data_IF_384434518875
#
_entry.id   IF_384434518875
#
_cell.length_a   1.000
_cell.length_b   1.000
_cell.length_c   1.000
_cell.angle_alpha   90.00
_cell.angle_beta   90.00
_cell.angle_gamma   90.00
#
_symmetry.space_group_name_H-M   'P 1'
#
loop_
_entity.id
_entity.type
_entity.pdbx_description
1 polymer ?
#
# COMPACT_ATOMS: atom_id res chain seq x y z
N UNK A 1 -22.63 9.27 -46.06
CA UNK A 1 -21.50 9.12 -45.30
C UNK A 1 -21.63 7.89 -44.05
N UNK A 2 -22.45 7.00 -43.39
CA UNK A 2 -22.42 6.93 -42.19
C UNK A 2 -21.34 6.19 -41.44
N UNK A 3 -20.30 7.75 -41.22
CA UNK A 3 -19.36 6.91 -40.12
C UNK A 3 -19.56 6.26 -39.08
N UNK A 4 -19.00 4.88 -39.56
CA UNK A 4 -18.84 3.25 -38.66
C UNK A 4 -17.81 3.73 -37.14
N UNK A 5 -19.00 4.02 -36.49
CA UNK A 5 -17.98 4.42 -35.10
C UNK A 5 -16.89 2.61 -34.87
N UNK A 6 -16.00 2.84 -34.41
CA UNK A 6 -15.31 1.65 -34.32
C UNK A 6 -15.61 1.21 -32.95
N UNK A 7 -16.33 -0.08 -33.16
CA UNK A 7 -16.45 -0.75 -31.97
C UNK A 7 -15.29 -1.09 -31.00
N UNK A 8 -15.25 -0.60 -29.82
CA UNK A 8 -14.54 -0.72 -28.89
C UNK A 8 -13.72 -2.37 -29.01
N UNK A 9 -12.38 -2.31 -28.94
CA UNK A 9 -11.75 -3.75 -29.00
C UNK A 9 -11.98 -3.93 -27.68
N UNK A 10 -12.73 -4.56 -26.78
CA UNK A 10 -13.16 -5.18 -25.69
C UNK A 10 -11.82 -5.70 -24.93
N UNK A 11 -11.57 -6.80 -26.08
CA UNK A 11 -10.60 -7.63 -25.57
C UNK A 11 -8.91 -6.48 -24.92
N UNK A 12 -8.80 -5.73 -25.38
CA UNK A 12 -7.44 -4.49 -25.21
C UNK A 12 -8.22 -3.46 -24.32
N UNK A 13 -9.19 -3.15 -24.29
CA UNK A 13 -9.91 -2.06 -23.58
C UNK A 13 -9.69 -3.35 -21.78
N UNK A 14 -9.79 -4.24 -21.48
CA UNK A 14 -9.51 -5.05 -20.22
C UNK A 14 -8.50 -5.95 -19.84
N UNK A 15 -7.41 -5.92 -21.43
CA UNK A 15 -6.01 -6.42 -21.07
C UNK A 15 -5.25 -6.13 -19.96
N UNK A 16 -5.34 -4.87 -20.17
CA UNK A 16 -4.77 -3.84 -18.73
C UNK A 16 -4.98 -4.06 -17.91
N UNK A 17 -5.93 -4.04 -17.30
CA UNK A 17 -6.96 -4.55 -16.17
C UNK A 17 -6.62 -5.87 -15.83
N UNK A 18 -7.03 -6.64 -16.53
CA UNK A 18 -6.31 -8.19 -16.29
C UNK A 18 -4.98 -8.44 -15.97
N UNK A 19 -3.92 -7.90 -16.49
CA UNK A 19 -2.55 -7.69 -16.23
C UNK A 19 -2.53 -7.41 -14.63
N UNK A 20 -2.79 -6.10 -14.53
CA UNK A 20 -2.96 -5.17 -13.22
C UNK A 20 -3.35 -6.26 -12.49
N UNK A 21 -4.66 -7.11 -12.06
CA UNK A 21 -4.71 -8.08 -10.99
C UNK A 21 -4.05 -8.99 -10.97
N UNK A 22 -3.91 -9.72 -11.77
CA UNK A 22 -2.73 -10.95 -12.36
C UNK A 22 -1.71 -10.49 -11.46
N UNK A 23 -0.73 -9.76 -11.78
CA UNK A 23 0.84 -8.94 -11.77
C UNK A 23 0.42 -8.92 -9.95
N UNK A 24 -0.33 -7.94 -9.53
CA UNK A 24 -0.85 -7.62 -8.11
C UNK A 24 -0.75 -9.02 -7.33
N UNK A 25 -1.68 -9.59 -7.66
CA UNK A 25 -2.22 -11.14 -7.15
C UNK A 25 -0.79 -11.89 -6.79
N UNK A 26 0.05 -12.33 -7.87
CA UNK A 26 1.22 -13.00 -7.73
C UNK A 26 2.19 -12.17 -7.38
N UNK A 27 2.51 -11.23 -7.45
CA UNK A 27 3.46 -10.31 -6.60
C UNK A 27 3.47 -10.45 -4.77
N UNK A 28 2.25 -10.17 -4.62
CA UNK A 28 2.28 -9.96 -3.57
C UNK A 28 2.42 -11.21 -2.58
N UNK A 29 1.40 -12.68 -3.29
CA UNK A 29 1.61 -14.04 -2.81
C UNK A 29 2.90 -14.12 -2.56
N UNK A 30 3.57 -13.86 -3.73
CA UNK A 30 5.54 -14.74 -3.44
C UNK A 30 6.08 -13.62 -2.79
N UNK A 31 5.99 -12.12 -2.39
CA UNK A 31 6.28 -11.31 -1.19
C UNK A 31 5.88 -11.51 -0.26
N UNK A 32 4.55 -12.06 0.41
CA UNK A 32 4.16 -12.52 0.92
C UNK A 32 4.55 -13.68 1.96
N UNK A 33 4.90 -15.12 1.21
CA UNK A 33 5.56 -16.08 1.36
C UNK A 33 7.25 -16.15 1.50
N UNK A 34 7.78 -15.01 0.78
CA UNK A 34 9.13 -15.02 1.07
C UNK A 34 9.67 -14.01 2.64
N UNK A 35 8.47 -13.02 2.73
CA UNK A 35 8.57 -12.35 4.30
C UNK A 35 8.59 -13.36 5.29
N UNK A 36 7.49 -14.08 5.33
CA UNK A 36 7.19 -15.21 6.42
C UNK A 36 8.51 -16.46 6.46
N UNK A 37 9.21 -16.28 5.87
CA UNK A 37 10.74 -17.13 5.66
C UNK A 37 11.75 -16.43 6.42
N UNK A 38 11.60 -15.04 7.00
CA UNK A 38 12.45 -14.22 7.39
C UNK A 38 11.81 -13.83 8.85
N UNK A 39 12.50 -13.04 9.12
CA UNK A 39 12.52 -12.32 10.73
C UNK A 39 11.89 -10.93 10.71
N UNK A 40 11.58 -10.56 9.14
CA UNK A 40 10.38 -9.28 8.92
C UNK A 40 9.00 -9.61 9.06
N UNK A 41 8.61 -8.52 9.60
CA UNK A 41 7.27 -8.60 10.02
C UNK A 41 6.25 -8.68 9.05
N UNK A 42 5.05 -9.14 9.06
CA UNK A 42 4.00 -9.92 8.01
C UNK A 42 3.74 -8.68 6.90
N UNK A 43 3.34 -8.65 6.16
CA UNK A 43 3.33 -7.45 4.87
C UNK A 43 1.90 -6.91 5.19
N UNK A 44 1.17 -7.50 5.62
CA UNK A 44 -0.32 -6.42 6.16
C UNK A 44 0.32 -5.77 7.35
N UNK A 45 0.81 -6.06 8.50
CA UNK A 45 1.72 -5.28 9.35
C UNK A 45 2.60 -4.15 9.10
N UNK A 46 3.47 -4.07 7.72
CA UNK A 46 4.45 -3.58 7.22
C UNK A 46 3.50 -2.11 7.31
N UNK A 47 2.51 -2.71 5.43
CA UNK A 47 1.43 -1.58 5.03
C UNK A 47 1.44 -0.64 6.03
N UNK A 48 0.77 -0.98 7.01
CA UNK A 48 0.17 -0.54 8.32
C UNK A 48 0.46 0.82 9.00
N UNK A 49 2.26 -0.18 9.29
CA UNK A 49 3.40 0.73 10.03
C UNK A 49 3.96 1.56 9.12
N UNK A 50 3.93 1.48 7.38
CA UNK A 50 4.41 2.16 6.31
C UNK A 50 3.38 3.61 6.44
N UNK A 51 2.15 3.48 6.77
CA UNK A 51 1.51 4.67 6.74
C UNK A 51 1.40 5.38 7.64
N UNK A 52 1.82 5.11 9.32
CA UNK A 52 1.74 5.27 10.21
C UNK A 52 3.27 6.07 10.94
N UNK A 53 4.05 5.54 10.01
CA UNK A 53 5.74 6.19 10.11
C UNK A 53 5.75 7.92 9.51
N UNK A 54 4.49 7.69 8.38
CA UNK A 54 4.59 9.26 7.81
C UNK A 54 3.98 10.38 8.65
N UNK A 55 2.99 10.34 10.19
CA UNK A 55 2.46 10.82 10.36
C UNK A 55 2.54 10.66 11.79
N UNK A 56 3.67 11.39 12.71
CA UNK A 56 3.96 11.10 13.83
C UNK A 56 2.82 11.04 15.28
N UNK A 57 1.60 11.69 14.63
CA UNK A 57 0.77 12.22 16.01
C UNK A 57 -0.46 10.80 15.22
N UNK A 58 -0.54 9.99 14.48
CA UNK A 58 -1.01 8.68 14.13
C UNK A 58 -2.34 9.23 13.16
N UNK A 59 -2.99 8.50 13.02
CA UNK A 59 -3.79 8.41 12.10
C UNK A 59 -5.27 8.37 12.70
N UNK A 60 -6.43 8.15 12.48
CA UNK A 60 -7.72 7.80 12.36
C UNK A 60 -7.41 6.69 11.64
N UNK A 61 -8.59 5.71 12.67
CA UNK A 61 -8.69 4.42 12.04
C UNK A 61 -9.49 4.06 10.57
N UNK A 62 -10.15 5.42 10.24
CA UNK A 62 -10.69 5.14 8.65
C UNK A 62 -9.57 5.62 7.65
N UNK A 63 -8.79 7.10 8.04
CA UNK A 63 -8.08 7.11 7.03
C UNK A 63 -6.83 6.38 7.01
N UNK A 64 -6.26 5.53 8.33
CA UNK A 64 -5.07 4.45 8.27
C UNK A 64 -5.94 3.58 6.83
N UNK A 65 -7.33 3.27 7.23
CA UNK A 65 -8.24 1.99 6.13
C UNK A 65 -7.71 2.30 4.69
N UNK A 66 -8.05 3.95 4.60
CA UNK A 66 -8.28 4.31 3.14
C UNK A 66 -6.39 4.34 2.50
N UNK A 67 -5.67 5.01 3.22
CA UNK A 67 -4.82 5.25 2.70
C UNK A 67 -4.06 3.80 2.47
N UNK A 68 -4.10 2.45 3.86
CA UNK A 68 -3.42 1.43 3.26
C UNK A 68 -4.54 0.55 2.54
N UNK A 69 -5.17 0.99 1.66
CA UNK A 69 -6.32 0.14 0.87
C UNK A 69 -7.29 -1.01 1.64
N UNK A 70 -6.98 -0.48 3.23
CA UNK A 70 -7.50 -2.05 3.41
C UNK A 70 -9.32 -1.35 4.05
N UNK A 71 -10.17 -3.27 4.33
CA UNK A 71 -11.44 -2.91 4.54
C UNK A 71 -11.35 -2.59 6.05
N UNK A 72 -12.36 -1.61 6.43
CA UNK A 72 -12.30 -1.22 8.02
C UNK A 72 -12.09 -2.79 9.16
N UNK A 73 -12.82 -3.82 8.84
CA UNK A 73 -12.36 -4.83 9.46
C UNK A 73 -11.13 -5.48 9.31
N UNK A 74 -10.25 -5.47 8.39
CA UNK A 74 -9.11 -6.34 8.25
C UNK A 74 -8.36 -4.75 9.05
N UNK A 75 -8.01 -3.50 8.94
CA UNK A 75 -7.60 -2.46 9.74
C UNK A 75 -7.82 -2.42 11.05
N UNK A 76 -8.44 -2.68 11.41
CA UNK A 76 -9.54 -2.82 12.82
C UNK A 76 -8.26 -4.27 13.28
N UNK A 77 -8.33 -5.21 12.93
CA UNK A 77 -7.72 -6.48 12.90
C UNK A 77 -6.25 -6.32 13.51
N UNK A 78 -5.53 -5.55 12.26
CA UNK A 78 -4.21 -5.75 11.94
C UNK A 78 -3.71 -4.46 13.33
N UNK A 79 -4.15 -3.58 13.68
CA UNK A 79 -3.83 -2.73 14.74
C UNK A 79 -4.22 -2.95 16.02
N UNK A 80 -5.11 -4.15 16.31
CA UNK A 80 -5.00 -4.90 17.49
C UNK A 80 -3.75 -5.78 17.34
N UNK A 81 -3.53 -6.36 16.52
CA UNK A 81 -2.48 -7.42 16.30
C UNK A 81 -1.19 -6.57 16.58
N UNK A 82 -1.08 -5.63 15.89
CA UNK A 82 -0.32 -4.70 16.19
C UNK A 82 0.02 -4.10 17.46
N UNK A 83 -0.55 -3.19 18.23
CA UNK A 83 -0.74 -3.37 19.47
C UNK A 83 -0.63 -3.76 20.71
N UNK A 84 -1.21 -5.22 20.58
CA UNK A 84 -0.86 -6.30 21.41
C UNK A 84 0.57 -6.93 21.45
N UNK A 85 1.53 -6.53 20.47
CA UNK A 85 3.30 -6.61 19.73
C UNK A 85 3.72 -5.52 20.30
N UNK A 86 3.16 -4.69 20.85
CA UNK A 86 3.96 -3.27 20.96
C UNK A 86 4.07 -2.20 20.19
N UNK A 87 3.89 -2.62 18.96
CA UNK A 87 4.26 -1.79 17.80
C UNK A 87 3.22 -0.50 17.46
N UNK A 88 2.31 -0.57 17.76
CA UNK A 88 1.43 0.50 17.48
C UNK A 88 0.39 0.55 18.99
N UNK A 89 0.09 1.79 19.05
CA UNK A 89 -0.65 2.22 20.46
C UNK A 89 -2.07 2.65 19.72
N UNK A 90 -3.28 2.63 20.56
CA UNK A 90 -3.97 3.43 19.84
C UNK A 90 -4.27 4.42 21.14
N UNK A 91 -4.91 5.38 21.08
CA UNK A 91 -5.75 6.93 21.68
C UNK A 91 -7.13 7.47 21.67
N UNK A 92 -7.71 7.36 22.08
CA UNK A 92 -9.05 8.40 21.58
C UNK A 92 -8.69 9.67 20.86
N UNK A 93 -9.30 10.37 20.06
CA UNK A 93 -9.49 11.40 19.57
C UNK A 93 -9.68 12.39 20.33
N UNK A 94 -8.45 13.81 20.89
CA UNK A 94 -9.89 14.37 21.46
C UNK A 94 -10.09 15.30 20.93
N UNK A 95 -10.29 15.41 19.57
CA UNK A 95 -11.24 16.35 19.48
C UNK A 95 -12.79 16.01 18.45
N UNK A 96 -12.57 14.54 19.11
CA UNK A 96 -13.65 13.63 18.39
C UNK A 96 -14.00 12.24 19.16
N UNK A 97 -14.64 12.14 20.45
CA UNK A 97 -14.11 11.21 21.44
C UNK A 97 -15.01 10.04 20.97
N UNK A 98 -15.74 9.90 19.36
CA UNK A 98 -15.84 8.49 19.19
C UNK A 98 -14.54 8.22 18.15
N UNK A 99 -14.00 8.79 17.74
CA UNK A 99 -12.78 8.52 16.84
C UNK A 99 -11.40 7.53 18.01
N UNK A 100 -11.04 6.93 16.90
CA UNK A 100 -9.62 6.49 17.71
C UNK A 100 -8.59 6.56 16.54
N UNK A 101 -7.42 6.98 17.42
CA UNK A 101 -6.12 7.45 16.74
C UNK A 101 -5.10 6.10 16.65
N UNK A 102 -4.47 5.51 15.46
CA UNK A 102 -3.29 4.66 15.90
C UNK A 102 -1.86 5.31 15.42
N UNK A 103 -1.21 5.02 16.35
CA UNK A 103 -0.14 5.88 16.77
C UNK A 103 1.43 4.81 16.57
N UNK A 104 2.24 4.74 15.84
CA UNK A 104 3.31 3.73 15.72
C UNK A 104 4.21 4.17 16.95
N UNK A 105 4.61 3.00 17.83
CA UNK A 105 5.48 3.30 18.74
C UNK A 105 7.07 3.64 18.36
N UNK A 106 7.40 4.09 19.05
CA UNK A 106 9.69 3.57 18.71
C UNK A 106 10.03 1.94 18.80
N UNK A 107 9.37 0.97 19.12
CA UNK A 107 9.16 -0.19 18.83
C UNK A 107 8.67 -0.52 17.07
N UNK A 108 8.06 0.26 17.13
CA UNK A 108 7.42 -0.42 15.51
C UNK A 108 8.08 0.58 14.60
N UNK A 109 8.31 1.75 14.76
CA UNK A 109 9.59 2.30 13.82
C UNK A 109 10.74 1.41 13.54
N UNK A 110 11.50 0.82 14.44
CA UNK A 110 12.70 -0.03 14.54
C UNK A 110 12.25 -1.17 13.76
N UNK A 111 11.16 -1.81 14.01
CA UNK A 111 10.58 -2.73 12.65
C UNK A 111 10.06 -2.65 11.77
N UNK A 112 9.68 -1.51 11.25
CA UNK A 112 9.47 -1.31 10.13
C UNK A 112 10.95 -1.01 9.42
N UNK A 113 11.99 -0.51 10.03
CA UNK A 113 12.92 0.09 9.31
C UNK A 113 14.19 -1.13 9.21
N UNK A 114 13.79 -2.17 10.17
CA UNK A 114 14.22 -3.63 9.68
C UNK A 114 13.54 -4.52 8.36
N UNK A 115 12.62 -4.19 8.37
CA UNK A 115 11.86 -5.02 7.40
C UNK A 115 11.87 -4.42 5.85
N UNK A 116 11.94 -2.94 6.06
CA UNK A 116 11.99 -2.66 4.55
C UNK A 116 12.92 -2.77 4.01
N UNK A 117 14.25 -2.94 3.96
CA UNK A 117 15.38 -2.92 3.09
C UNK A 117 14.93 -4.72 2.58
N UNK A 118 14.43 -5.57 3.34
CA UNK A 118 14.36 -7.33 3.01
C UNK A 118 12.75 -6.71 1.80
N UNK A 119 11.82 -6.09 2.11
CA UNK A 119 10.60 -5.90 1.74
C UNK A 119 10.82 -5.28 0.13
N UNK A 120 11.92 -4.35 0.00
CA UNK A 120 12.46 -3.57 -1.08
C UNK A 120 12.88 -4.65 -1.94
N UNK A 121 13.88 -5.51 -1.58
CA UNK A 121 14.38 -6.33 -2.27
C UNK A 121 13.87 -7.09 -3.29
N UNK A 122 12.79 -7.68 -2.09
CA UNK A 122 11.17 -8.77 -2.75
C UNK A 122 10.22 -8.07 -3.59
N UNK A 123 10.48 -6.52 -3.75
CA UNK A 123 9.51 -5.54 -4.44
C UNK A 123 10.48 -5.87 -6.14
N UNK A 124 11.61 -5.75 -5.52
CA UNK A 124 12.11 -5.82 -6.74
C UNK A 124 12.60 -7.45 -7.98
N UNK A 125 12.81 -8.31 -6.63
CA UNK A 125 12.57 -9.71 -7.39
C UNK A 125 11.09 -10.30 -8.02
N UNK A 126 10.13 -9.67 -7.44
CA UNK A 126 8.69 -10.21 -7.51
C UNK A 126 8.30 -9.58 -8.49
N UNK A 127 9.11 -8.26 -9.19
CA UNK A 127 7.77 -7.10 -9.70
C UNK A 127 8.83 -6.16 -10.51
N UNK A 128 9.79 -5.53 -10.17
CA UNK A 128 11.10 -4.62 -10.85
C UNK A 128 11.78 -5.41 -11.77
N UNK A 129 12.72 -6.54 -11.37
CA UNK A 129 13.00 -6.81 -12.12
C UNK A 129 12.45 -7.32 -13.45
N UNK A 130 11.30 -7.20 -14.21
CA UNK A 130 10.34 -8.11 -14.89
C UNK A 130 10.18 -6.82 -15.80
N UNK A 131 10.33 -5.69 -15.31
CA UNK A 131 10.49 -3.96 -16.40
C UNK A 131 11.02 -3.80 -16.57
N UNK A 132 11.66 -2.63 -17.78
CA UNK A 132 12.14 -1.94 -17.92
C UNK A 132 12.33 -0.60 -17.39
N UNK A 133 13.37 0.32 -16.87
CA UNK A 133 13.10 1.38 -16.52
C UNK A 133 11.96 2.20 -16.67
N UNK A 134 11.67 2.44 -18.24
CA UNK A 134 10.84 3.06 -19.08
C UNK A 134 9.31 2.52 -18.71
N UNK A 135 9.27 0.76 -18.96
CA UNK A 135 7.86 0.68 -18.30
C UNK A 135 7.56 0.54 -16.65
N UNK A 136 8.29 0.83 -16.03
CA UNK A 136 8.39 1.06 -14.18
C UNK A 136 7.54 2.78 -14.73
N UNK A 137 8.20 3.47 -14.85
CA UNK A 137 7.88 4.43 -14.81
C UNK A 137 6.43 4.76 -15.56
N UNK A 138 6.17 4.10 -16.61
CA UNK A 138 5.11 4.26 -17.48
C UNK A 138 3.85 3.84 -16.61
N UNK A 139 4.00 2.89 -15.95
CA UNK A 139 3.38 2.02 -15.60
C UNK A 139 2.62 2.72 -13.97
N UNK A 140 3.67 3.23 -13.16
CA UNK A 140 3.41 4.18 -12.01
C UNK A 140 2.97 5.08 -12.64
N UNK A 141 3.11 6.10 -13.37
CA UNK A 141 2.52 7.23 -14.13
C UNK A 141 0.91 6.81 -14.30
N UNK A 142 0.81 5.78 -15.33
CA UNK A 142 -0.56 6.11 -15.69
C UNK A 142 -1.69 5.26 -14.22
N UNK A 143 -0.95 4.26 -13.01
CA UNK A 143 -1.94 4.17 -12.30
C UNK A 143 -1.95 4.69 -11.42
N UNK A 144 -1.25 5.78 -11.16
CA UNK A 144 -1.01 6.93 -10.21
C UNK A 144 -2.44 8.09 -10.64
N UNK A 145 -2.43 8.03 -12.00
CA UNK A 145 -3.60 9.05 -12.93
C UNK A 145 -5.03 8.29 -12.55
N UNK A 146 -5.14 6.77 -12.41
CA UNK A 146 -6.10 5.63 -11.47
C UNK A 146 -6.78 6.10 -10.42
N UNK A 147 -5.46 5.96 -9.58
CA UNK A 147 -5.53 6.12 -8.06
C UNK A 147 -6.10 7.30 -7.79
N UNK A 148 -5.71 8.81 -8.37
CA UNK A 148 -5.81 10.24 -7.78
C UNK A 148 -7.73 10.11 -8.52
N UNK A 149 -8.25 9.63 -9.31
CA UNK A 149 -9.57 9.50 -10.19
C UNK A 149 -10.33 9.41 -9.05
N UNK A 150 -9.59 8.40 -7.70
CA UNK A 150 -10.71 7.92 -6.71
C UNK A 150 -10.01 8.05 -5.65
N UNK A 151 -9.44 8.55 -5.18
CA UNK A 151 -8.84 9.33 -4.00
C UNK A 151 -9.79 10.61 -3.27
N UNK A 152 -10.07 10.29 -2.25
CA UNK A 152 -10.46 11.33 -1.28
C UNK A 152 -9.27 12.04 -0.34
N UNK A 153 -8.38 11.01 -0.20
CA UNK A 153 -7.02 11.74 0.22
C UNK A 153 -5.91 11.45 -0.41
N UNK A 154 -4.81 12.23 -0.31
CA UNK A 154 -3.79 12.37 -1.23
C UNK A 154 -2.67 10.85 -0.66
N UNK A 155 -2.37 9.81 -1.34
CA UNK A 155 -1.27 9.00 -1.03
C UNK A 155 0.08 9.11 -0.91
N UNK A 156 0.42 9.16 0.49
CA UNK A 156 2.19 9.64 0.69
C UNK A 156 2.47 9.14 -0.23
N UNK A 157 2.49 8.02 -0.25
CA UNK A 157 3.85 6.52 -1.11
C UNK A 157 3.60 6.86 -2.58
N UNK A 158 2.90 7.55 -3.09
CA UNK A 158 3.37 7.26 -4.51
C UNK A 158 3.49 8.97 -5.16
N UNK A 159 4.24 9.45 -4.42
CA UNK A 159 4.82 10.95 -5.11
C UNK A 159 6.48 10.47 -5.04
N UNK A 160 6.98 10.61 -6.51
CA UNK A 160 7.91 10.11 -6.92
C UNK A 160 9.33 11.35 -5.85
N UNK A 161 10.43 10.47 -4.92
CA UNK A 161 10.72 11.03 -3.92
C UNK A 161 12.07 12.03 -5.44
N UNK A 162 11.47 13.34 -4.87
CA UNK A 162 12.84 14.17 -5.66
C UNK A 162 14.72 13.99 -5.13
N UNK A 163 14.82 13.56 -5.98
CA UNK A 163 16.57 13.65 -5.93
C UNK A 163 16.52 15.15 -5.78
N UNK A 164 16.97 15.12 -4.33
CA UNK A 164 18.01 16.49 -4.31
C UNK A 164 19.43 15.79 -4.16
#
# INVERSE_FOLDING_TARGET
>A
MTTRRKQPDRERDVAAWRALLLAHNRAVRAIEADLDATEAVPLGWYDVLLELQAEPDGLRMQDLGERAVLSRTRVSRLVHELEAHGLVRRRRDPDDGRATIAAITPAGRAAFTATAPIYLAKIDEHFNRHLTDRERQVVATALSRVVDAHSRLPHPALKPRSNA
#
